data_IF_888627508070
#
_entry.id   IF_888627508070
#
_cell.length_a   1.000
_cell.length_b   1.000
_cell.length_c   1.000
_cell.angle_alpha   90.00
_cell.angle_beta   90.00
_cell.angle_gamma   90.00
#
_symmetry.space_group_name_H-M   'P 1'
#
loop_
_entity.id
_entity.type
_entity.pdbx_description
1 polymer ?
#
# COMPACT_ATOMS: atom_id res chain seq x y z
N UNK A 1 -20.49 14.60 -38.23
CA UNK A 1 -19.74 15.36 -37.74
C UNK A 1 -19.87 15.54 -36.34
N UNK A 2 -19.18 14.00 -35.85
CA UNK A 2 -18.78 14.15 -34.14
C UNK A 2 -18.13 12.95 -33.99
N UNK A 3 -16.99 12.94 -34.29
CA UNK A 3 -15.77 12.33 -34.00
C UNK A 3 -15.14 12.67 -33.13
N UNK A 4 -15.06 13.65 -32.77
CA UNK A 4 -13.85 14.79 -31.62
C UNK A 4 -13.79 14.18 -30.33
N UNK A 5 -15.07 14.49 -29.39
CA UNK A 5 -14.90 13.88 -28.19
C UNK A 5 -13.83 13.13 -28.05
N UNK A 6 -13.63 12.25 -28.16
CA UNK A 6 -12.45 11.12 -27.29
C UNK A 6 -12.07 10.28 -27.88
N UNK A 7 -11.53 10.28 -29.14
CA UNK A 7 -10.41 9.79 -29.82
C UNK A 7 -8.90 9.72 -29.38
N UNK A 8 -8.78 8.88 -28.75
CA UNK A 8 -7.07 8.64 -27.77
C UNK A 8 -6.51 8.09 -29.04
N UNK A 9 -5.49 8.88 -29.44
CA UNK A 9 -4.47 8.20 -30.90
C UNK A 9 -3.70 6.95 -30.29
N UNK A 10 -3.67 6.21 -31.14
CA UNK A 10 -2.67 5.39 -31.33
C UNK A 10 -1.07 5.50 -31.12
N UNK A 11 -0.73 6.55 -31.05
CA UNK A 11 0.28 7.31 -30.28
C UNK A 11 0.67 7.46 -28.64
N UNK A 12 -0.83 7.91 -28.74
CA UNK A 12 -0.88 8.42 -26.88
C UNK A 12 -1.08 6.96 -26.18
N UNK A 13 -1.93 6.08 -26.53
CA UNK A 13 -1.85 4.69 -25.94
C UNK A 13 -0.29 4.11 -25.93
N UNK A 14 0.17 4.29 -27.26
CA UNK A 14 1.72 3.17 -26.72
C UNK A 14 2.38 3.94 -26.00
N UNK A 15 2.67 5.57 -25.91
CA UNK A 15 3.10 5.93 -25.20
C UNK A 15 2.94 5.98 -23.99
N UNK A 16 1.90 5.85 -23.52
CA UNK A 16 1.33 6.11 -22.21
C UNK A 16 1.45 4.83 -21.83
N UNK A 17 1.55 3.68 -22.29
CA UNK A 17 2.05 2.31 -22.25
C UNK A 17 3.55 1.99 -21.79
N UNK A 18 4.84 2.96 -22.29
CA UNK A 18 5.57 2.38 -22.18
C UNK A 18 5.86 3.34 -20.87
N UNK A 19 5.63 4.81 -21.28
CA UNK A 19 5.88 5.29 -19.50
C UNK A 19 5.64 4.71 -18.48
N UNK A 20 4.17 4.38 -18.56
CA UNK A 20 3.85 3.63 -16.96
C UNK A 20 4.80 2.26 -16.83
N UNK A 21 5.10 1.46 -17.97
CA UNK A 21 5.65 0.35 -17.58
C UNK A 21 7.26 0.97 -16.71
N UNK A 22 8.11 1.85 -17.54
CA UNK A 22 9.35 2.54 -17.23
C UNK A 22 8.86 3.01 -15.53
N UNK A 23 7.46 3.67 -15.18
CA UNK A 23 7.69 4.45 -14.03
C UNK A 23 6.94 3.04 -13.05
N UNK A 24 6.28 2.27 -13.36
CA UNK A 24 5.69 0.90 -12.06
C UNK A 24 6.96 0.85 -12.01
N UNK A 25 7.47 0.37 -12.96
CA UNK A 25 8.62 -0.74 -12.52
C UNK A 25 9.60 0.00 -12.20
N UNK A 26 10.23 1.02 -12.19
CA UNK A 26 11.30 1.75 -11.52
C UNK A 26 11.26 1.72 -10.00
N UNK A 27 9.51 2.25 -9.27
CA UNK A 27 9.17 2.21 -8.65
C UNK A 27 9.12 0.87 -7.39
N UNK A 28 8.73 -0.55 -8.47
CA UNK A 28 8.54 -1.65 -7.57
C UNK A 28 10.18 -1.97 -7.59
N UNK A 29 11.51 -1.92 -8.71
CA UNK A 29 12.46 -1.98 -8.68
C UNK A 29 13.23 -1.30 -7.10
N UNK A 30 13.05 -0.19 -7.45
CA UNK A 30 13.01 0.77 -5.37
C UNK A 30 12.93 -0.31 -4.47
N UNK A 31 11.57 -0.75 -4.50
CA UNK A 31 11.47 -0.92 -3.29
C UNK A 31 12.32 -1.99 -2.84
N UNK A 32 12.06 -3.30 -3.94
CA UNK A 32 13.04 -4.53 -4.09
C UNK A 32 14.41 -4.44 -3.72
N UNK A 33 15.14 -3.41 -4.24
CA UNK A 33 16.47 -2.67 -4.45
C UNK A 33 16.76 -2.59 -2.65
N UNK A 34 15.54 -1.66 -1.99
CA UNK A 34 15.90 -1.12 -0.83
C UNK A 34 15.46 -1.90 0.15
N UNK A 35 14.69 -3.48 0.07
CA UNK A 35 14.57 -4.45 0.59
C UNK A 35 15.93 -5.38 0.91
N UNK A 36 16.53 -5.56 -0.25
CA UNK A 36 17.59 -6.63 -0.35
C UNK A 36 18.88 -5.64 0.07
N UNK A 37 18.89 -4.18 0.15
CA UNK A 37 19.89 -3.73 0.90
C UNK A 37 20.21 -3.95 2.33
N UNK A 38 19.25 -3.74 2.86
CA UNK A 38 18.46 -3.95 4.37
C UNK A 38 18.33 -5.27 4.85
N UNK A 39 18.69 -6.36 3.79
CA UNK A 39 18.18 -8.18 4.27
C UNK A 39 17.09 -8.03 5.13
N UNK A 40 15.87 -7.27 4.86
CA UNK A 40 14.44 -7.73 5.10
C UNK A 40 13.84 -8.69 4.33
N UNK A 41 13.79 -9.92 5.14
CA UNK A 41 13.18 -11.01 4.43
C UNK A 41 11.60 -11.01 4.31
N UNK A 42 11.24 -11.52 2.98
CA UNK A 42 10.44 -11.29 1.96
C UNK A 42 9.24 -11.59 2.91
N UNK A 43 8.24 -10.55 2.43
CA UNK A 43 7.00 -10.30 3.50
C UNK A 43 5.69 -11.51 2.42
N UNK A 44 4.56 -11.37 3.01
CA UNK A 44 3.19 -11.44 2.62
C UNK A 44 2.69 -10.63 1.29
N UNK A 45 3.20 -8.94 1.97
CA UNK A 45 2.71 -8.45 1.17
C UNK A 45 3.31 -7.95 0.11
N UNK A 46 4.81 -8.69 0.07
CA UNK A 46 5.55 -8.47 -1.19
C UNK A 46 5.27 -8.90 -2.57
N UNK A 47 4.53 -10.65 -1.95
CA UNK A 47 3.62 -11.02 -3.03
C UNK A 47 3.00 -10.93 -3.97
N UNK A 48 2.32 -10.45 -2.96
CA UNK A 48 0.61 -9.74 -4.05
C UNK A 48 0.61 -8.53 -4.40
N UNK A 49 2.24 -7.87 -4.08
CA UNK A 49 2.74 -6.43 -5.40
C UNK A 49 3.33 -6.77 -6.32
N UNK A 50 3.90 -8.40 -6.06
CA UNK A 50 4.77 -8.88 -7.28
C UNK A 50 3.40 -9.17 -7.95
N UNK A 51 2.48 -9.95 -7.98
CA UNK A 51 1.69 -10.77 -8.42
C UNK A 51 0.46 -9.47 -9.23
N UNK A 52 0.62 -7.98 -8.66
CA UNK A 52 -0.05 -7.26 -8.90
C UNK A 52 1.12 -6.18 -10.09
N UNK A 53 2.21 -6.19 -10.04
CA UNK A 53 3.45 -5.73 -11.14
C UNK A 53 3.27 -6.64 -12.68
N UNK A 54 3.36 -7.92 -12.04
CA UNK A 54 3.17 -9.20 -13.27
C UNK A 54 1.91 -9.03 -13.84
N UNK A 55 0.73 -8.92 -13.28
CA UNK A 55 -0.39 -8.84 -13.68
C UNK A 55 -0.69 -7.28 -14.56
N UNK A 56 0.18 -6.06 -13.92
CA UNK A 56 -0.04 -4.91 -15.10
C UNK A 56 0.83 -5.10 -16.22
N UNK A 57 2.22 -5.33 -15.96
CA UNK A 57 2.95 -6.11 -17.33
C UNK A 57 2.11 -7.04 -18.19
N UNK A 58 1.89 -7.82 -18.03
CA UNK A 58 1.11 -8.72 -18.65
C UNK A 58 -0.41 -7.76 -19.81
N UNK A 59 -0.96 -7.06 -18.73
CA UNK A 59 -1.94 -6.33 -19.19
C UNK A 59 -1.75 -5.76 -20.32
N UNK A 60 -0.24 -4.75 -20.11
CA UNK A 60 0.17 -2.86 -20.85
C UNK A 60 0.49 -3.76 -22.09
N UNK A 61 1.03 -5.00 -22.03
CA UNK A 61 1.70 -5.63 -23.21
C UNK A 61 1.08 -6.15 -23.76
N UNK A 62 -0.48 -6.50 -23.71
CA UNK A 62 -1.61 -7.14 -24.19
C UNK A 62 -2.13 -5.98 -24.92
N UNK A 63 -2.25 -5.18 -23.95
CA UNK A 63 -2.98 -3.87 -24.82
C UNK A 63 -1.88 -3.02 -26.03
N UNK A 64 -0.48 -3.35 -25.71
CA UNK A 64 0.28 -2.78 -26.99
C UNK A 64 -0.24 -3.81 -28.53
N UNK A 65 -0.05 -4.64 -27.90
CA UNK A 65 0.10 -5.73 -29.64
C UNK A 65 -1.42 -6.18 -29.91
N UNK A 66 -2.40 -5.70 -29.22
CA UNK A 66 -3.89 -5.52 -29.57
C UNK A 66 -3.95 -4.32 -30.50
N UNK A 67 -3.13 -2.94 -30.03
CA UNK A 67 -3.38 -1.90 -30.92
C UNK A 67 -3.76 -1.37 -32.40
N UNK A 68 -2.52 -2.30 -32.94
CA UNK A 68 -2.85 -1.76 -34.37
C UNK A 68 -4.19 -2.32 -34.76
N UNK A 69 -4.40 -3.64 -34.78
CA UNK A 69 -6.09 -4.10 -35.28
C UNK A 69 -6.58 -3.74 -34.40
N UNK A 70 -7.15 -2.92 -33.24
CA UNK A 70 -7.59 -2.16 -32.79
C UNK A 70 -7.91 -0.52 -33.89
N UNK A 71 -7.40 0.02 -33.66
CA UNK A 71 -7.11 1.00 -34.41
C UNK A 71 -7.59 0.54 -35.90
N UNK A 72 -7.11 -0.39 -36.95
CA UNK A 72 -8.00 -1.05 -38.27
C UNK A 72 -9.58 -0.98 -38.07
N UNK A 73 -9.64 -2.34 -36.70
CA UNK A 73 -11.26 -2.12 -36.92
C UNK A 73 -12.12 -1.11 -36.70
N UNK A 74 -11.71 -0.30 -35.80
CA UNK A 74 -12.32 1.15 -35.53
C UNK A 74 -12.26 2.14 -37.05
N UNK A 75 -11.45 1.92 -37.67
CA UNK A 75 -11.10 3.09 -38.89
C UNK A 75 -12.20 2.27 -40.03
N UNK A 76 -12.08 0.74 -40.00
CA UNK A 76 -13.54 0.05 -40.84
C UNK A 76 -14.35 -0.04 -40.19
N UNK A 77 -15.16 0.27 -38.83
CA UNK A 77 -16.20 0.67 -38.73
C UNK A 77 -17.02 2.12 -39.09
N UNK A 78 -15.99 2.91 -39.29
CA UNK A 78 -16.15 3.82 -39.15
C UNK A 78 -16.64 4.48 -40.84
N UNK A 79 -16.31 3.51 -41.33
CA UNK A 79 -16.70 3.33 -43.21
C UNK A 79 -15.69 3.92 -44.15
N UNK A 80 -14.33 3.21 -43.22
CA UNK A 80 -13.01 2.27 -44.19
C UNK A 80 -13.83 1.61 -45.19
N UNK A 81 -12.21 1.28 -45.55
CA UNK A 81 -12.72 0.19 -46.77
C UNK A 81 -12.66 -1.54 -45.84
N UNK A 82 -13.46 -2.31 -46.32
CA UNK A 82 -13.62 -3.71 -46.05
C UNK A 82 -12.09 -4.24 -46.35
N UNK A 83 -11.96 -5.63 -45.02
CA UNK A 83 -11.06 -6.17 -45.47
C UNK A 83 -11.22 -7.60 -45.05
N UNK A 84 -10.53 -8.65 -45.48
CA UNK A 84 -11.07 -10.02 -45.56
C UNK A 84 -10.81 -10.32 -44.01
N UNK A 85 -9.59 -9.65 -43.50
CA UNK A 85 -9.42 -10.31 -41.94
C UNK A 85 -10.47 -9.51 -40.80
N UNK A 86 -11.65 -9.26 -41.13
CA UNK A 86 -12.17 -8.36 -40.11
C UNK A 86 -12.63 -9.62 -39.28
N UNK A 87 -13.14 -10.84 -39.28
CA UNK A 87 -14.13 -11.97 -38.90
C UNK A 87 -12.55 -11.88 -37.46
N UNK A 88 -11.40 -12.50 -38.38
CA UNK A 88 -10.60 -13.10 -36.99
C UNK A 88 -9.89 -11.79 -36.24
N UNK A 89 -10.30 -10.46 -36.67
CA UNK A 89 -9.21 -9.54 -35.74
C UNK A 89 -10.40 -9.01 -34.87
N UNK A 90 -11.90 -9.06 -35.34
CA UNK A 90 -12.80 -8.92 -33.69
C UNK A 90 -12.94 -10.23 -33.35
N UNK A 91 -11.88 -11.60 -33.47
CA UNK A 91 -12.54 -12.17 -32.47
C UNK A 91 -11.30 -12.52 -31.28
N UNK A 92 -10.01 -11.49 -32.27
CA UNK A 92 -8.67 -11.40 -31.78
C UNK A 92 -8.52 -10.14 -30.33
N UNK A 93 -9.62 -9.38 -30.90
CA UNK A 93 -10.11 -8.09 -30.51
C UNK A 93 -10.54 -8.43 -28.53
N UNK A 94 -11.77 -9.49 -29.33
CA UNK A 94 -12.62 -10.17 -28.16
C UNK A 94 -11.95 -10.94 -26.96
N UNK A 95 -10.96 -11.75 -27.21
CA UNK A 95 -10.32 -12.55 -26.58
C UNK A 95 -9.20 -11.75 -25.85
N UNK A 96 -8.40 -10.97 -26.22
CA UNK A 96 -7.57 -9.70 -25.55
C UNK A 96 -8.15 -8.83 -24.45
N UNK A 97 -9.68 -8.36 -24.57
CA UNK A 97 -9.97 -7.81 -23.95
C UNK A 97 -10.91 -8.19 -22.94
N UNK A 98 -11.29 -9.53 -23.05
CA UNK A 98 -11.43 -10.21 -22.28
C UNK A 98 -10.13 -10.88 -20.60
N UNK A 99 -9.03 -11.39 -21.02
CA UNK A 99 -7.84 -11.41 -20.70
C UNK A 99 -7.46 -10.32 -19.84
N UNK A 100 -7.21 -8.78 -20.66
CA UNK A 100 -7.03 -7.98 -20.19
C UNK A 100 -8.27 -7.15 -18.67
N UNK A 101 -9.46 -7.41 -18.71
CA UNK A 101 -9.93 -7.37 -17.84
C UNK A 101 -9.75 -8.11 -16.67
N UNK A 102 -9.91 -9.79 -17.04
CA UNK A 102 -9.31 -10.47 -15.31
C UNK A 102 -7.84 -10.09 -14.61
N UNK A 103 -6.72 -9.64 -15.57
CA UNK A 103 -5.55 -8.88 -15.37
C UNK A 103 -6.06 -8.09 -14.44
N UNK A 104 -6.52 -6.99 -14.98
CA UNK A 104 -6.86 -5.58 -14.27
C UNK A 104 -7.70 -6.01 -13.10
N UNK A 105 -8.37 -6.45 -13.07
CA UNK A 105 -8.84 -6.97 -11.42
C UNK A 105 -8.23 -7.66 -10.88
N UNK A 106 -7.00 -8.57 -11.63
CA UNK A 106 -6.16 -9.42 -10.42
C UNK A 106 -5.12 -8.11 -10.11
N UNK A 107 -4.90 -7.31 -10.91
CA UNK A 107 -3.65 -6.24 -10.29
C UNK A 107 -4.27 -5.38 -9.42
N UNK A 108 -5.51 -4.72 -9.64
CA UNK A 108 -5.88 -4.11 -8.22
C UNK A 108 -6.77 -4.77 -6.80
N UNK A 109 -7.26 -6.28 -7.57
CA UNK A 109 -7.46 -6.51 -6.06
C UNK A 109 -5.77 -7.18 -5.05
N UNK A 110 -5.09 -7.32 -5.90
CA UNK A 110 -3.75 -7.60 -4.90
C UNK A 110 -3.35 -6.59 -4.55
N UNK A 111 -3.30 -5.09 -5.19
CA UNK A 111 -3.00 -4.05 -4.47
C UNK A 111 -3.95 -3.86 -3.08
N UNK A 112 -5.26 -4.35 -2.92
CA UNK A 112 -6.07 -4.21 -1.92
C UNK A 112 -5.46 -5.41 -1.08
N UNK A 113 -5.26 -6.19 -1.48
CA UNK A 113 -4.67 -7.53 -0.28
C UNK A 113 -3.10 -7.45 0.31
N UNK A 114 -2.25 -6.82 -0.58
CA UNK A 114 -0.93 -6.43 0.20
C UNK A 114 -1.44 -5.06 0.91
N UNK A 115 -2.31 -3.78 0.49
CA UNK A 115 -2.78 -2.97 1.98
C UNK A 115 -3.36 -3.88 3.54
N UNK A 116 -4.21 -4.72 2.67
CA UNK A 116 -4.64 -5.50 4.02
C UNK A 116 -3.47 -6.30 5.07
N UNK A 117 -2.54 -6.69 4.28
CA UNK A 117 -1.77 -7.28 5.19
C UNK A 117 -0.97 -6.64 5.53
N UNK A 118 -0.38 -5.44 5.58
CA UNK A 118 -0.07 -4.15 5.61
C UNK A 118 -0.81 -3.49 6.96
N UNK A 119 -1.83 -3.24 6.86
CA UNK A 119 -2.67 -3.74 8.10
C UNK A 119 -2.73 -4.47 9.16
N UNK A 120 -2.75 -5.38 8.83
CA UNK A 120 -2.71 -6.96 9.72
C UNK A 120 -1.65 -6.90 11.10
N UNK A 121 -0.33 -6.59 10.13
CA UNK A 121 1.17 -5.83 11.04
C UNK A 121 1.01 -4.60 12.03
N UNK A 122 0.43 -3.68 11.44
CA UNK A 122 -0.03 -2.51 12.35
C UNK A 122 -0.95 -2.65 13.33
N UNK A 123 -2.27 -3.82 12.83
CA UNK A 123 -3.49 -3.84 14.13
C UNK A 123 -3.47 -4.82 14.50
N UNK A 124 -1.67 -5.65 14.83
CA UNK A 124 -1.69 -6.92 15.51
C UNK A 124 -2.17 -7.13 17.11
N UNK A 125 -1.49 -5.69 17.38
CA UNK A 125 -1.69 -5.80 18.93
C UNK A 125 -3.19 -5.06 19.38
N UNK A 126 -4.14 -5.37 18.48
CA UNK A 126 -5.73 -4.83 18.96
C UNK A 126 -6.72 -5.69 18.38
N UNK A 127 -7.00 -6.86 19.68
CA UNK A 127 -7.72 -7.66 19.45
C UNK A 127 -9.56 -7.46 18.56
N UNK A 128 -9.74 -6.30 19.62
CA UNK A 128 -11.39 -5.63 18.45
C UNK A 128 -10.69 -5.30 16.82
N UNK A 129 -9.70 -4.55 16.72
CA UNK A 129 -9.57 -4.34 15.28
C UNK A 129 -9.21 -5.39 14.10
N UNK A 130 -8.43 -6.56 14.78
CA UNK A 130 -8.24 -7.67 14.35
C UNK A 130 -9.58 -8.52 13.99
N UNK A 131 -10.40 -8.58 14.33
CA UNK A 131 -11.84 -8.92 14.19
C UNK A 131 -12.48 -8.04 12.68
N UNK A 132 -12.53 -6.73 12.98
CA UNK A 132 -12.71 -5.97 12.00
C UNK A 132 -11.98 -6.47 10.57
N UNK A 133 -11.05 -6.38 10.64
CA UNK A 133 -10.01 -6.90 9.64
C UNK A 133 -10.19 -8.32 8.69
N UNK A 134 -10.48 -8.79 9.82
CA UNK A 134 -10.84 -10.53 9.56
C UNK A 134 -12.79 -10.24 7.93
N UNK A 135 -13.30 -9.33 8.58
CA UNK A 135 -14.55 -9.29 7.99
C UNK A 135 -14.12 -8.40 6.71
N UNK A 136 -13.09 -7.15 6.75
CA UNK A 136 -13.11 -6.64 5.54
C UNK A 136 -11.87 -7.68 4.37
N UNK A 137 -11.40 -8.58 5.12
CA UNK A 137 -10.29 -9.48 4.03
C UNK A 137 -11.66 -10.13 3.69
N UNK A 138 -12.41 -11.42 4.18
CA UNK A 138 -13.32 -12.17 3.47
C UNK A 138 -14.49 -10.94 2.77
N UNK A 139 -14.97 -10.32 3.13
CA UNK A 139 -15.78 -8.89 2.04
C UNK A 139 -14.74 -8.84 1.08
N UNK A 140 -13.15 -8.65 0.97
CA UNK A 140 -12.95 -8.37 0.03
C UNK A 140 -12.79 -9.67 -1.25
N UNK A 141 -12.47 -10.80 -0.40
CA UNK A 141 -12.27 -11.86 -1.07
C UNK A 141 -13.50 -12.36 -1.97
N UNK A 142 -14.45 -12.14 -1.37
CA UNK A 142 -15.90 -12.83 -1.91
C UNK A 142 -16.05 -11.46 -2.98
N UNK A 143 -16.00 -9.88 -3.12
CA UNK A 143 -15.92 -9.27 -4.01
C UNK A 143 -15.18 -9.88 -5.16
N UNK A 144 -13.75 -10.17 -4.80
CA UNK A 144 -13.02 -10.50 -6.14
C UNK A 144 -13.35 -11.98 -6.44
N UNK A 145 -14.11 -12.65 -5.93
CA UNK A 145 -14.79 -13.88 -6.44
C UNK A 145 -15.94 -13.47 -7.64
N UNK A 146 -16.68 -12.51 -7.06
CA UNK A 146 -17.92 -11.74 -7.05
C UNK A 146 -17.66 -11.23 -8.72
N UNK A 147 -16.53 -10.55 -8.41
CA UNK A 147 -15.87 -9.95 -10.03
C UNK A 147 -15.78 -10.50 -11.26
N UNK A 148 -15.08 -11.61 -10.82
CA UNK A 148 -14.71 -12.99 -11.53
C UNK A 148 -15.71 -13.43 -12.29
N UNK A 149 -16.71 -13.92 -11.49
CA UNK A 149 -17.82 -14.54 -11.45
C UNK A 149 -18.89 -13.94 -12.83
N UNK A 150 -18.86 -12.70 -12.09
CA UNK A 150 -19.57 -11.96 -13.31
C UNK A 150 -19.02 -11.04 -14.44
N UNK A 151 -17.56 -11.06 -14.67
CA UNK A 151 -17.05 -11.06 -15.82
C UNK A 151 -17.32 -12.36 -16.55
N UNK A 152 -17.20 -13.99 -16.43
CA UNK A 152 -17.75 -15.01 -16.74
C UNK A 152 -19.23 -14.91 -17.21
N UNK A 153 -19.84 -14.63 -16.63
CA UNK A 153 -21.82 -14.29 -16.44
C UNK A 153 -22.29 -13.13 -17.50
N UNK A 154 -21.07 -12.86 -17.52
CA UNK A 154 -21.58 -11.04 -18.41
C UNK A 154 -22.10 -11.71 -19.83
N UNK A 155 -21.79 -12.91 -20.26
CA UNK A 155 -22.39 -13.35 -21.66
C UNK A 155 -23.42 -14.92 -21.30
N UNK A 156 -24.42 -15.23 -21.54
CA UNK A 156 -25.14 -16.50 -21.67
C UNK A 156 -24.60 -17.68 -21.71
N UNK A 157 -23.11 -17.32 -22.45
CA UNK A 157 -22.72 -18.68 -22.24
C UNK A 157 -21.34 -18.43 -22.67
N UNK A 158 -19.84 -18.89 -22.11
CA UNK A 158 -18.62 -18.23 -21.98
C UNK A 158 -18.04 -19.06 -23.71
N UNK A 159 -18.75 -19.52 -24.40
CA UNK A 159 -18.68 -20.02 -25.35
C UNK A 159 -18.70 -18.71 -26.87
N UNK A 160 -20.11 -18.23 -25.87
CA UNK A 160 -19.95 -16.98 -26.72
C UNK A 160 -19.17 -15.58 -27.09
N UNK A 161 -18.60 -15.57 -25.38
CA UNK A 161 -17.48 -14.49 -25.63
C UNK A 161 -15.92 -14.85 -27.05
N UNK A 162 -16.49 -16.02 -27.28
CA UNK A 162 -15.46 -16.71 -28.41
C UNK A 162 -16.35 -16.80 -29.96
N UNK A 163 -17.37 -16.27 -30.40
CA UNK A 163 -17.84 -15.98 -31.29
C UNK A 163 -17.84 -14.69 -31.62
N UNK A 164 -18.02 -14.72 -32.93
CA UNK A 164 -18.37 -13.61 -33.98
C UNK A 164 -19.66 -12.54 -33.40
N UNK A 165 -20.80 -13.27 -34.06
CA UNK A 165 -21.96 -12.95 -33.42
C UNK A 165 -22.40 -13.09 -31.65
N UNK A 166 -21.72 -13.37 -30.99
CA UNK A 166 -21.88 -14.24 -29.23
C UNK A 166 -22.21 -12.67 -28.48
N UNK A 167 -22.80 -12.40 -27.28
CA UNK A 167 -23.07 -11.03 -27.00
C UNK A 167 -23.10 -10.14 -27.23
N UNK A 168 -24.01 -9.97 -28.23
CA UNK A 168 -24.78 -8.57 -28.98
C UNK A 168 -25.67 -8.56 -28.72
N UNK A 169 -26.58 -8.90 -28.28
CA UNK A 169 -27.95 -9.03 -27.90
C UNK A 169 -28.20 -8.14 -26.90
N UNK A 170 -29.25 -6.93 -27.06
CA UNK A 170 -29.86 -5.96 -26.39
C UNK A 170 -29.84 -6.29 -24.63
N UNK A 171 -29.92 -7.22 -24.39
CA UNK A 171 -30.06 -8.10 -23.41
C UNK A 171 -29.12 -8.29 -22.67
N UNK A 172 -27.80 -8.65 -23.52
CA UNK A 172 -26.66 -9.31 -23.05
C UNK A 172 -25.51 -8.03 -22.47
N UNK A 173 -25.92 -6.97 -23.64
CA UNK A 173 -25.09 -5.18 -23.53
C UNK A 173 -25.51 -5.08 -22.28
N UNK A 174 -27.07 -4.98 -21.83
CA UNK A 174 -27.45 -4.46 -20.41
C UNK A 174 -26.75 -5.08 -19.27
N UNK A 175 -26.86 -6.86 -19.36
CA UNK A 175 -26.02 -7.42 -18.44
C UNK A 175 -24.58 -7.08 -18.39
N UNK A 176 -23.81 -6.97 -19.37
CA UNK A 176 -22.73 -6.56 -19.20
C UNK A 176 -22.45 -4.98 -18.61
N UNK A 177 -23.27 -4.13 -18.98
CA UNK A 177 -23.47 -3.19 -17.69
C UNK A 177 -23.55 -2.83 -16.90
N UNK A 178 -24.98 -3.70 -16.63
CA UNK A 178 -25.29 -4.46 -14.90
C UNK A 178 -23.95 -4.79 -13.84
N UNK A 179 -22.99 -5.64 -14.64
CA UNK A 179 -22.14 -6.17 -14.01
C UNK A 179 -21.17 -5.24 -13.86
N UNK A 180 -20.61 -4.28 -14.94
CA UNK A 180 -20.04 -3.39 -14.88
C UNK A 180 -20.05 -2.76 -13.68
N UNK A 181 -21.33 -1.71 -13.30
CA UNK A 181 -21.90 -0.82 -12.35
C UNK A 181 -21.52 -1.98 -10.90
N UNK A 182 -22.12 -3.21 -10.69
CA UNK A 182 -22.03 -3.90 -9.77
C UNK A 182 -20.32 -3.86 -9.18
N UNK A 183 -19.38 -4.61 -10.36
CA UNK A 183 -18.19 -4.33 -10.26
C UNK A 183 -17.53 -2.78 -9.13
N UNK A 184 -18.02 -2.34 -9.98
CA UNK A 184 -17.77 -0.67 -9.42
C UNK A 184 -18.31 -0.29 -8.08
N UNK A 185 -19.38 -0.67 -7.63
CA UNK A 185 -19.75 0.15 -6.44
C UNK A 185 -18.91 -1.15 -5.40
N UNK A 186 -18.35 -2.06 -5.71
CA UNK A 186 -18.02 -3.00 -4.80
C UNK A 186 -16.53 -2.79 -4.33
N UNK A 187 -15.55 -2.28 -5.54
CA UNK A 187 -14.64 -1.52 -5.92
C UNK A 187 -14.72 -0.58 -4.73
N UNK A 188 -15.35 0.44 -4.83
CA UNK A 188 -15.56 1.36 -4.24
C UNK A 188 -16.07 1.32 -2.62
N UNK A 189 -16.93 0.75 -2.57
CA UNK A 189 -17.40 0.05 -1.08
C UNK A 189 -15.89 -0.37 -0.62
N UNK A 190 -15.34 -1.19 -1.39
CA UNK A 190 -13.99 -2.07 -0.58
C UNK A 190 -12.90 -0.82 -0.20
N UNK A 191 -12.75 0.08 -1.48
CA UNK A 191 -11.50 1.00 -1.23
C UNK A 191 -12.02 1.89 0.54
N UNK A 192 -13.20 2.39 0.55
CA UNK A 192 -13.60 2.75 1.58
C UNK A 192 -13.18 2.08 2.93
N UNK A 193 -14.21 1.06 3.27
CA UNK A 193 -13.90 -0.19 4.00
C UNK A 193 -11.86 -0.13 4.83
N UNK A 194 -11.70 -0.40 3.50
CA UNK A 194 -10.04 -0.57 3.82
C UNK A 194 -9.57 0.58 4.03
N UNK A 195 -9.77 2.18 3.90
CA UNK A 195 -9.62 3.19 4.26
C UNK A 195 -10.02 3.43 5.54
N UNK A 196 -11.15 3.40 5.87
CA UNK A 196 -11.76 2.94 7.60
C UNK A 196 -11.31 2.55 8.38
N UNK A 197 -10.43 0.96 7.90
CA UNK A 197 -9.50 0.27 8.82
C UNK A 197 -8.64 1.27 9.82
N UNK A 198 -7.81 2.05 9.40
CA UNK A 198 -6.43 2.87 10.14
C UNK A 198 -7.28 3.70 10.90
N UNK A 199 -8.23 4.38 10.09
CA UNK A 199 -8.82 5.93 10.74
C UNK A 199 -9.60 5.64 12.10
N UNK A 200 -10.35 4.36 11.95
CA UNK A 200 -11.15 4.09 13.21
C UNK A 200 -10.31 3.94 14.49
N UNK A 201 -9.09 3.26 13.72
CA UNK A 201 -7.86 3.33 14.97
C UNK A 201 -7.44 4.51 15.35
N UNK A 202 -6.89 5.58 14.40
CA UNK A 202 -6.65 6.86 15.00
C UNK A 202 -7.19 7.52 15.36
N UNK A 203 -8.76 7.38 15.83
CA UNK A 203 -8.96 7.97 16.64
C UNK A 203 -9.26 7.74 17.81
N UNK A 204 -9.57 6.63 18.13
CA UNK A 204 -9.48 5.87 19.64
C UNK A 204 -8.17 5.83 20.27
N UNK A 205 -6.44 6.14 19.40
CA UNK A 205 -5.39 5.89 20.22
C UNK A 205 -4.70 7.47 19.57
N UNK A 206 -4.34 8.06 21.07
CA UNK A 206 -3.31 9.41 20.59
C UNK A 206 -2.01 9.48 20.02
N UNK A 207 -2.04 8.82 18.57
CA UNK A 207 -0.81 8.72 18.03
C UNK A 207 -0.27 10.47 17.61
N UNK A 208 1.30 10.29 17.54
CA UNK A 208 2.55 10.81 17.06
C UNK A 208 1.93 11.31 15.95
N UNK A 209 1.79 13.15 15.69
CA UNK A 209 1.73 13.57 14.12
C UNK A 209 2.09 12.73 13.03
N UNK A 210 3.62 12.36 12.94
CA UNK A 210 4.14 11.73 12.26
C UNK A 210 3.36 10.25 11.87
N UNK A 211 2.40 9.36 12.56
CA UNK A 211 1.91 8.29 12.54
C UNK A 211 0.87 9.02 11.38
N UNK A 212 0.21 9.87 11.94
CA UNK A 212 -0.92 10.58 11.31
C UNK A 212 -0.56 11.32 9.73
N UNK A 213 0.58 11.70 9.32
CA UNK A 213 1.08 11.73 7.78
C UNK A 213 0.82 10.79 7.11
N UNK A 214 1.46 9.53 7.87
CA UNK A 214 1.32 8.16 6.69
C UNK A 214 0.14 7.91 6.25
N UNK A 215 -0.84 7.58 7.20
CA UNK A 215 -2.63 7.72 6.85
C UNK A 215 -3.01 8.82 5.94
N UNK A 216 -2.67 9.74 6.15
CA UNK A 216 -2.66 11.12 5.27
C UNK A 216 -2.75 10.41 4.22
N UNK A 217 -1.03 10.50 3.61
CA UNK A 217 -0.86 9.51 2.27
C UNK A 217 -1.66 8.59 1.68
N UNK A 218 -2.29 7.28 2.73
CA UNK A 218 -2.51 6.22 2.37
C UNK A 218 -4.23 6.85 1.64
N UNK A 219 -4.88 7.88 2.56
CA UNK A 219 -6.05 8.03 2.40
C UNK A 219 -5.78 8.81 0.81
N UNK A 220 -5.23 9.64 0.85
CA UNK A 220 -4.80 10.55 -0.65
C UNK A 220 -4.93 9.94 -1.46
N UNK A 221 -3.98 8.36 -1.57
CA UNK A 221 -3.95 7.33 -2.96
C UNK A 221 -5.22 6.61 -3.07
N UNK A 222 -5.78 6.75 -1.72
CA UNK A 222 -6.97 5.72 -2.53
C UNK A 222 -8.00 6.56 -2.86
N UNK A 223 -8.30 7.65 -2.15
CA UNK A 223 -9.12 8.64 -3.00
C UNK A 223 -8.53 9.14 -4.54
N UNK A 224 -7.49 9.05 -4.84
CA UNK A 224 -7.02 9.01 -6.26
C UNK A 224 -7.80 7.65 -7.00
N UNK A 225 -7.65 6.33 -6.25
CA UNK A 225 -7.95 5.02 -7.16
C UNK A 225 -9.71 5.42 -7.29
N UNK A 226 -10.33 5.66 -6.29
CA UNK A 226 -11.61 5.92 -6.44
C UNK A 226 -12.00 6.89 -7.81
N UNK A 227 -11.42 8.29 -7.57
CA UNK A 227 -11.63 9.06 -8.66
C UNK A 227 -11.43 8.72 -10.21
N UNK A 228 -10.33 7.72 -9.92
CA UNK A 228 -10.19 7.35 -11.28
C UNK A 228 -11.02 6.28 -12.24
N UNK A 229 -11.23 5.56 -10.94
CA UNK A 229 -12.34 4.52 -11.40
C UNK A 229 -13.90 4.88 -11.69
N UNK A 230 -13.79 6.04 -10.92
CA UNK A 230 -15.23 6.77 -11.04
C UNK A 230 -15.32 7.21 -12.89
N UNK A 231 -14.55 8.09 -12.79
CA UNK A 231 -14.36 8.88 -14.41
C UNK A 231 -14.12 7.96 -15.40
N UNK A 232 -13.82 6.49 -15.34
CA UNK A 232 -13.69 5.40 -15.66
C UNK A 232 -15.27 4.67 -16.26
N UNK A 233 -15.90 4.64 -15.26
CA UNK A 233 -17.38 4.28 -14.76
C UNK A 233 -18.29 5.42 -15.48
N UNK A 234 -18.10 6.45 -14.79
CA UNK A 234 -19.25 7.47 -15.67
C UNK A 234 -18.84 7.69 -17.37
N UNK A 235 -17.49 7.33 -17.95
CA UNK A 235 -17.51 7.30 -18.81
C UNK A 235 -18.15 6.64 -20.01
N UNK A 236 -18.19 5.18 -19.28
CA UNK A 236 -18.61 3.74 -20.09
C UNK A 236 -20.19 3.65 -20.10
N UNK A 237 -20.97 4.45 -18.83
CA UNK A 237 -22.33 4.49 -18.50
C UNK A 237 -22.95 5.77 -19.42
N UNK A 238 -22.22 6.81 -19.40
CA UNK A 238 -23.05 7.94 -20.50
C UNK A 238 -22.56 7.45 -21.76
N UNK A 239 -21.60 6.68 -22.57
CA UNK A 239 -21.90 6.17 -23.99
C UNK A 239 -22.31 5.06 -24.31
N UNK A 240 -22.85 3.93 -23.11
CA UNK A 240 -23.81 3.29 -23.59
C UNK A 240 -25.20 3.69 -23.33
N UNK A 241 -25.57 4.72 -22.50
CA UNK A 241 -27.03 5.57 -23.23
C UNK A 241 -27.10 6.60 -24.18
N UNK A 242 -26.06 6.93 -25.07
CA UNK A 242 -26.11 7.69 -26.01
C UNK A 242 -25.78 6.64 -27.56
N UNK A 243 -26.24 5.44 -27.41
CA UNK A 243 -26.07 4.69 -28.39
C UNK A 243 -24.58 4.81 -29.08
N UNK A 244 -23.63 5.19 -28.61
CA UNK A 244 -22.06 5.51 -29.02
C UNK A 244 -21.47 4.31 -28.10
N UNK A 245 -20.57 3.22 -28.94
CA UNK A 245 -20.39 2.50 -28.60
C UNK A 245 -18.59 2.95 -27.81
N UNK A 246 -18.34 2.49 -26.32
CA UNK A 246 -17.52 3.38 -25.69
C UNK A 246 -15.94 3.04 -26.34
N UNK A 247 -15.27 4.27 -27.06
CA UNK A 247 -13.84 3.69 -27.71
C UNK A 247 -13.47 2.73 -26.97
N UNK A 248 -12.90 1.90 -27.35
CA UNK A 248 -12.00 0.53 -26.96
C UNK A 248 -10.33 1.17 -26.56
N UNK A 249 -10.51 2.20 -27.42
CA UNK A 249 -8.99 2.43 -27.52
C UNK A 249 -8.69 3.35 -26.09
N UNK A 250 -9.67 4.58 -25.72
CA UNK A 250 -10.14 5.48 -24.18
C UNK A 250 -10.31 4.17 -22.98
N UNK A 251 -10.90 2.81 -23.51
CA UNK A 251 -10.75 2.31 -22.23
C UNK A 251 -9.44 1.26 -21.81
N UNK A 252 -8.70 0.95 -22.93
CA UNK A 252 -7.42 0.73 -22.63
C UNK A 252 -6.19 1.99 -22.07
N UNK A 253 -6.21 2.96 -22.49
CA UNK A 253 -5.64 3.85 -22.36
C UNK A 253 -5.46 4.51 -20.22
N UNK A 254 -7.07 4.14 -20.12
CA UNK A 254 -7.15 4.50 -18.58
C UNK A 254 -6.93 2.87 -17.71
N UNK A 255 -7.38 1.74 -18.48
CA UNK A 255 -7.14 1.04 -17.87
C UNK A 255 -5.46 0.63 -17.35
N UNK A 256 -4.45 1.29 -18.40
CA UNK A 256 -2.90 1.36 -18.17
C UNK A 256 -2.83 2.45 -17.19
N UNK A 257 -3.86 3.39 -17.19
CA UNK A 257 -2.99 4.71 -15.75
C UNK A 257 -3.72 3.76 -14.73
N UNK A 258 -4.84 3.52 -14.61
CA UNK A 258 -5.55 2.94 -13.69
C UNK A 258 -4.40 1.70 -12.84
N UNK A 259 -4.38 0.96 -13.41
CA UNK A 259 -3.72 -0.16 -12.88
C UNK A 259 -2.02 0.31 -12.79
N UNK A 260 -1.41 0.93 -13.58
CA UNK A 260 0.02 1.31 -13.14
C UNK A 260 0.46 2.00 -11.74
N UNK A 261 -1.24 2.91 -11.83
CA UNK A 261 -1.27 4.16 -11.01
C UNK A 261 -1.28 2.97 -9.45
N UNK A 262 -2.31 1.95 -9.33
CA UNK A 262 -2.86 1.17 -8.42
C UNK A 262 -0.97 0.31 -7.55
N UNK A 263 -0.31 -0.02 -8.94
CA UNK A 263 0.93 -1.03 -8.37
C UNK A 263 2.09 0.36 -7.61
N UNK A 264 1.93 1.33 -8.18
CA UNK A 264 2.88 2.52 -7.56
C UNK A 264 2.43 2.95 -6.10
N UNK A 265 1.02 3.35 -6.39
CA UNK A 265 0.54 3.26 -4.48
C UNK A 265 0.85 1.93 -3.69
N UNK A 266 0.45 0.80 -4.15
CA UNK A 266 1.11 -0.29 -3.57
C UNK A 266 2.15 -0.50 -3.17
N UNK A 267 3.13 0.52 -3.53
CA UNK A 267 4.93 0.53 -3.21
C UNK A 267 4.98 1.54 -2.40
N UNK A 268 4.36 2.73 -2.18
CA UNK A 268 4.38 3.61 -1.32
C UNK A 268 4.70 3.29 0.24
N UNK A 269 3.64 2.74 1.08
CA UNK A 269 3.64 2.63 2.33
C UNK A 269 4.87 2.18 2.77
N UNK A 270 5.18 0.96 2.11
CA UNK A 270 6.39 0.28 2.35
C UNK A 270 8.13 0.97 2.43
N UNK A 271 7.82 1.45 1.37
CA UNK A 271 8.82 2.52 0.85
C UNK A 271 8.55 3.70 2.19
N UNK A 272 7.68 4.15 2.27
CA UNK A 272 7.26 5.07 3.73
C UNK A 272 8.00 5.05 4.86
N UNK A 273 7.83 3.64 5.39
CA UNK A 273 8.12 2.79 6.54
C UNK A 273 9.38 2.69 6.40
N UNK A 274 10.25 2.01 5.22
CA UNK A 274 11.58 1.75 5.09
C UNK A 274 12.38 3.22 5.20
N UNK A 275 11.90 4.53 4.90
CA UNK A 275 12.54 5.36 4.71
C UNK A 275 12.48 6.01 5.52
N UNK A 276 11.52 6.17 6.46
CA UNK A 276 11.42 6.58 8.07
C UNK A 276 12.23 6.00 9.34
N UNK A 277 12.45 4.75 8.95
CA UNK A 277 13.24 3.32 9.76
C UNK A 277 15.07 4.07 9.67
N UNK A 278 15.22 4.63 8.28
CA UNK A 278 16.05 5.41 8.14
C UNK A 278 16.79 6.62 8.69
N UNK A 279 15.63 7.56 8.66
CA UNK A 279 15.28 9.03 9.10
C UNK A 279 15.43 8.89 10.41
N UNK A 280 15.13 7.91 11.29
CA UNK A 280 15.32 8.00 13.19
C UNK A 280 16.54 7.01 12.68
N UNK A 281 17.51 6.26 12.58
CA UNK A 281 18.87 5.92 12.38
C UNK A 281 19.62 6.92 12.21
N UNK A 282 19.64 7.77 11.20
CA UNK A 282 20.33 9.32 10.95
C UNK A 282 20.23 10.00 12.02
N UNK A 283 18.92 10.47 12.74
CA UNK A 283 18.95 11.13 14.24
C UNK A 283 19.58 10.82 14.95
N UNK A 284 19.59 9.06 15.23
CA UNK A 284 20.72 8.92 16.57
C UNK A 284 21.62 8.75 16.62
N UNK A 285 22.15 8.66 15.43
CA UNK A 285 24.31 8.46 14.66
C UNK A 285 24.35 10.19 15.41
N UNK A 286 23.64 11.40 14.34
CA UNK A 286 24.11 12.72 14.58
C UNK A 286 23.89 12.73 15.63
N UNK A 287 23.32 12.28 16.91
CA UNK A 287 23.05 12.66 18.90
C UNK A 287 24.52 12.49 19.52
N UNK A 288 24.99 11.17 18.57
CA UNK A 288 25.69 10.65 19.49
C UNK A 288 27.46 11.45 19.33
N UNK A 289 27.25 11.85 18.72
CA UNK A 289 28.71 12.64 18.30
C UNK A 289 28.70 14.00 18.81
N UNK A 290 27.74 14.47 18.92
CA UNK A 290 27.52 16.12 19.30
C UNK A 290 27.48 16.11 21.05
N UNK A 291 27.16 14.95 21.44
CA UNK A 291 27.37 14.62 23.13
C UNK A 291 28.77 14.48 23.90
N UNK A 292 29.94 13.58 23.23
CA UNK A 292 31.36 13.69 23.38
C UNK A 292 31.77 14.97 23.54
N UNK A 293 31.63 15.85 22.93
CA UNK A 293 32.16 17.06 22.94
C UNK A 293 32.09 18.19 24.35
N UNK A 294 31.35 17.46 25.16
CA UNK A 294 30.39 18.62 26.21
C UNK A 294 31.21 17.84 27.36
N UNK A 295 31.78 17.17 27.87
CA UNK A 295 32.22 16.66 29.34
C UNK A 295 34.24 16.52 29.12
N UNK A 296 34.68 17.08 28.38
CA UNK A 296 36.04 17.74 29.14
C UNK A 296 36.66 18.68 29.58
N UNK A 297 36.05 19.50 30.44
CA UNK A 297 37.38 20.04 31.38
C UNK A 297 36.67 20.90 32.80
N UNK A 298 36.41 19.96 33.89
CA UNK A 298 36.50 20.28 35.22
C UNK A 298 37.54 19.63 36.06
N UNK A 299 38.50 19.40 35.66
CA UNK A 299 39.56 19.04 36.85
C UNK A 299 40.87 19.89 36.41
N UNK A 300 40.89 20.82 36.95
CA UNK A 300 41.80 22.40 36.84
C UNK A 300 41.39 22.30 38.11
N UNK A 301 43.01 21.51 38.84
CA UNK A 301 43.22 22.00 39.85
C UNK A 301 43.74 23.55 40.87
N UNK A 302 43.23 24.06 41.43
CA UNK A 302 43.58 25.19 42.01
C UNK A 302 44.53 25.78 42.61
N UNK A 303 45.61 26.13 41.93
CA UNK A 303 47.05 26.48 42.39
C UNK A 303 46.76 27.65 43.54
N UNK A 304 47.68 27.05 44.25
CA UNK A 304 47.57 27.78 45.60
C UNK A 304 48.52 29.04 45.67
N UNK A 305 48.01 30.37 45.70
CA UNK A 305 48.26 31.75 45.78
C UNK A 305 48.53 31.97 47.20
N UNK A 306 50.15 31.76 47.77
CA UNK A 306 50.23 32.51 49.26
C UNK A 306 50.20 34.14 49.37
N UNK A 307 49.80 34.85 50.13
CA UNK A 307 50.27 35.84 49.95
C UNK A 307 49.39 36.02 51.65
N UNK A 308 51.12 36.69 52.66
CA UNK A 308 50.79 36.77 54.10
C UNK A 308 49.82 38.08 54.24
N UNK A 309 49.10 38.31 55.97
CA UNK A 309 49.55 39.33 56.77
C UNK A 309 48.17 39.35 57.83
N UNK A 310 48.61 39.01 59.26
CA UNK A 310 48.33 39.30 60.14
C UNK A 310 46.60 38.90 60.62
N UNK A 311 46.07 38.93 61.78
CA UNK A 311 46.75 39.00 63.37
C UNK A 311 45.78 37.56 64.36
N UNK A 312 46.49 37.13 65.48
CA UNK A 312 46.13 36.43 66.36
C UNK A 312 45.02 36.94 67.39
N UNK A 313 44.56 36.07 68.37
CA UNK A 313 44.05 34.87 69.30
C UNK A 313 43.73 34.74 69.77
N UNK A 314 42.86 33.46 70.28
CA UNK A 314 42.36 33.04 71.74
C UNK A 314 40.48 32.69 71.87
N UNK A 315 40.32 31.75 72.17
CA UNK A 315 40.63 30.27 72.92
C UNK A 315 39.25 29.45 72.82
N UNK A 316 38.81 28.29 73.37
CA UNK A 316 38.15 27.13 73.13
C UNK A 316 37.10 26.58 74.17
N UNK A 317 36.17 26.03 73.97
CA UNK A 317 35.27 25.30 75.32
C UNK A 317 33.98 25.55 74.84
N UNK A 318 33.02 24.75 75.04
CA UNK A 318 32.44 23.67 75.91
C UNK A 318 31.08 23.14 75.49
N UNK A 319 30.78 21.73 75.70
CA UNK A 319 30.07 21.30 75.68
C UNK A 319 28.04 22.03 75.95
N UNK A 320 27.18 21.76 75.42
CA UNK A 320 25.82 21.85 76.33
C UNK A 320 24.60 20.62 75.30
N UNK A 321 24.63 19.28 76.22
CA UNK A 321 23.43 18.51 76.39
C UNK A 321 22.19 19.13 76.62
N UNK A 322 20.87 18.71 75.98
CA UNK A 322 19.48 18.95 76.71
C UNK A 322 18.55 18.29 75.84
N UNK A 323 18.34 16.91 76.50
CA UNK A 323 17.07 16.60 75.94
C UNK A 323 15.56 17.45 75.87
N UNK A 324 14.56 16.10 75.88
CA UNK A 324 13.80 15.16 75.14
C UNK A 324 12.88 15.80 74.28
N UNK A 325 11.82 14.74 73.66
CA UNK A 325 11.31 14.73 72.49
C UNK A 325 9.53 15.00 72.85
N UNK A 326 8.71 15.12 71.96
CA UNK A 326 7.30 13.57 71.81
C UNK A 326 7.27 13.39 70.54
N UNK A 327 7.17 12.18 69.60
CA UNK A 327 6.19 11.55 69.37
C UNK A 327 5.23 11.83 68.30
N UNK A 328 5.28 11.25 67.32
CA UNK A 328 4.13 10.86 66.64
C UNK A 328 4.47 9.65 65.27
N UNK A 329 3.58 8.14 65.56
CA UNK A 329 4.23 7.02 64.95
C UNK A 329 3.69 6.76 63.46
N UNK A 330 4.17 5.31 63.38
CA UNK A 330 3.85 4.12 62.63
C UNK A 330 4.94 3.33 61.79
N UNK A 331 5.24 2.48 62.00
CA UNK A 331 5.89 0.57 61.79
C UNK A 331 5.72 0.74 60.54
N UNK A 332 6.82 -0.12 60.38
CA UNK A 332 7.59 -1.00 59.09
C UNK A 332 6.56 -1.75 58.46
N UNK A 333 6.95 -2.05 57.03
CA UNK A 333 6.27 -3.31 56.32
C UNK A 333 7.08 -3.19 54.75
N UNK A 334 8.02 -4.42 54.48
CA UNK A 334 7.75 -5.05 53.60
C UNK A 334 8.82 -4.31 52.38
N UNK A 335 9.86 -4.77 51.97
CA UNK A 335 10.58 -5.20 50.54
C UNK A 335 9.90 -6.53 49.82
N UNK A 336 9.63 -6.34 48.87
CA UNK A 336 9.20 -7.91 48.08
C UNK A 336 10.27 -7.97 46.53
N UNK A 337 11.52 -8.53 46.67
CA UNK A 337 11.89 -9.23 46.10
C UNK A 337 11.09 -10.25 45.24
N UNK A 338 10.75 -9.83 44.11
CA UNK A 338 10.59 -10.81 43.06
C UNK A 338 11.28 -11.37 41.89
N UNK A 339 12.05 -12.72 42.42
CA UNK A 339 12.88 -13.54 41.54
C UNK A 339 11.73 -14.05 40.35
N UNK A 340 12.46 -13.50 39.57
CA UNK A 340 11.54 -14.27 38.11
C UNK A 340 12.61 -15.57 37.54
N UNK A 341 12.07 -16.40 37.81
CA UNK A 341 12.63 -18.13 36.64
C UNK A 341 13.12 -17.78 35.56
N UNK A 342 14.42 -17.87 34.78
CA UNK A 342 14.16 -17.87 33.53
C UNK A 342 14.43 -19.72 33.44
N UNK A 343 14.01 -20.36 32.88
CA UNK A 343 13.63 -21.50 32.09
C UNK A 343 14.38 -22.00 30.68
N UNK A 344 15.59 -21.38 30.93
CA UNK A 344 16.65 -22.40 29.69
C UNK A 344 16.79 -23.35 29.70
N UNK A 345 16.28 -24.25 29.05
CA UNK A 345 16.75 -25.58 28.60
C UNK A 345 17.48 -25.81 27.72
N UNK A 346 18.53 -25.98 28.26
CA UNK A 346 19.95 -26.61 27.90
C UNK A 346 20.44 -28.02 27.58
N UNK A 347 19.95 -28.48 26.70
CA UNK A 347 20.66 -30.02 26.00
C UNK A 347 22.18 -30.17 26.05
N UNK A 348 23.00 -30.83 26.34
CA UNK A 348 24.10 -30.82 26.28
C UNK A 348 24.30 -32.87 25.59
N UNK A 349 24.79 -32.86 24.46
CA UNK A 349 25.09 -34.28 24.19
C UNK A 349 26.25 -34.06 23.34
N UNK A 350 27.83 -34.57 23.84
CA UNK A 350 28.82 -34.64 23.60
C UNK A 350 28.79 -36.18 24.10
N UNK A 351 29.21 -37.12 22.64
CA UNK A 351 29.83 -38.51 22.91
C UNK A 351 31.31 -38.41 23.42
N UNK A 352 32.29 -39.45 23.99
CA UNK A 352 33.37 -39.94 24.08
C UNK A 352 33.90 -40.73 22.63
N UNK A 353 35.33 -40.03 22.55
CA UNK A 353 35.83 -40.98 21.28
C UNK A 353 35.90 -42.04 22.34
N UNK A 354 36.15 -43.46 22.13
CA UNK A 354 37.51 -44.33 21.51
C UNK A 354 36.92 -45.34 20.52
#
# INVERSE_FOLDING_TARGET
MAISENYVTELQVKTTGYVMIALASTVFMGRFGLRFWKSVGVQWEDLFVVLSWLSFLAMTILYLIVNPRLYRLTAFLAGGPAYAAFADDVLFVKKIFFCTTLLLWVSLWSVKFSLLVLYRRLLSRLKTEIRLWWIVVIFTVLNLIGCVISNLTSCSTLSAWFSLTGCSSPGEVKAQLASLYYSYAVDVITDIMIMALPVKLLWSLRLPLLQKASLGALFSVGLICIAIATIRVVQIGSKAKNNSTPSSSWLAFWGILETGIAVIIGCLPALAIIYRKQQATRRTYGRGYSSMEGRQNKNSIPLSNTSSRANRPLVPGDDYDSAPAPTISKIKGIAVTQSVHLHEEFVPTRPPRY
#
